data_IF_923086047134
#
_entry.id   IF_923086047134
#
_cell.length_a   1.000
_cell.length_b   1.000
_cell.length_c   1.000
_cell.angle_alpha   90.00
_cell.angle_beta   90.00
_cell.angle_gamma   90.00
#
_symmetry.space_group_name_H-M   'P 1'
#
loop_
_entity.id
_entity.type
_entity.pdbx_description
1 polymer ?
#
# COMPACT_ATOMS: atom_id res chain seq x y z
N UNK A 1 3.03 -15.71 -4.04
CA UNK A 1 3.17 -14.55 -5.11
C UNK A 1 1.52 -14.13 -5.86
N UNK A 2 0.46 -13.17 -5.74
CA UNK A 2 -0.36 -13.50 -6.70
C UNK A 2 -0.30 -13.37 -7.91
N UNK A 3 -0.27 -14.62 -8.56
CA UNK A 3 -0.04 -14.76 -10.10
C UNK A 3 -1.36 -14.36 -10.91
N UNK A 4 -1.52 -12.70 -11.03
CA UNK A 4 -2.81 -12.43 -11.84
C UNK A 4 -2.27 -12.18 -13.33
N UNK A 5 -2.31 -13.08 -13.70
CA UNK A 5 -2.53 -12.59 -15.86
C UNK A 5 -3.29 -11.92 -16.17
N UNK A 6 -2.86 -10.62 -16.02
CA UNK A 6 -3.39 -9.68 -16.66
C UNK A 6 -2.65 -8.70 -17.79
N UNK A 7 -2.35 -9.74 -18.86
CA UNK A 7 -1.33 -8.48 -20.07
C UNK A 7 -1.42 -7.30 -20.08
N UNK A 8 -2.74 -6.94 -19.42
CA UNK A 8 -3.43 -5.73 -20.39
C UNK A 8 -3.98 -4.71 -19.59
N UNK A 9 -4.26 -5.53 -18.06
CA UNK A 9 -4.95 -4.28 -16.99
C UNK A 9 -3.93 -4.00 -15.95
N UNK A 10 -4.41 -3.16 -15.40
CA UNK A 10 -3.74 -2.55 -13.82
C UNK A 10 -3.56 -3.96 -12.45
N UNK A 11 -2.56 -4.32 -12.16
CA UNK A 11 -2.78 -5.61 -11.46
C UNK A 11 -4.03 -5.06 -10.02
N UNK A 12 -3.67 -4.04 -9.74
CA UNK A 12 -4.56 -3.62 -8.82
C UNK A 12 -5.88 -3.25 -8.77
N UNK A 13 -6.55 -2.70 -10.14
CA UNK A 13 -7.64 -2.57 -10.64
C UNK A 13 -8.48 -4.12 -10.70
N UNK A 14 -7.46 -4.97 -11.34
CA UNK A 14 -8.12 -6.42 -11.54
C UNK A 14 -8.52 -7.19 -10.25
N UNK A 15 -7.35 -7.34 -9.29
CA UNK A 15 -7.45 -7.74 -8.43
C UNK A 15 -9.15 -6.89 -7.10
N UNK A 16 -9.11 -5.80 -7.10
CA UNK A 16 -10.49 -4.94 -6.71
C UNK A 16 -11.51 -5.51 -7.50
N UNK A 17 -11.95 -5.61 -8.46
CA UNK A 17 -12.94 -6.11 -9.42
C UNK A 17 -12.98 -7.35 -9.49
N UNK A 18 -12.46 -8.37 -9.18
CA UNK A 18 -12.34 -9.90 -9.12
C UNK A 18 -12.70 -10.33 -7.53
N UNK A 19 -11.75 -9.80 -6.71
CA UNK A 19 -11.75 -10.08 -5.54
C UNK A 19 -12.53 -9.67 -4.40
N UNK A 20 -12.65 -8.54 -4.52
CA UNK A 20 -12.99 -7.66 -3.40
C UNK A 20 -14.68 -7.00 -3.71
N UNK A 21 -14.63 -6.54 -4.84
CA UNK A 21 -15.31 -5.33 -5.06
C UNK A 21 -17.18 -6.69 -5.27
N UNK A 22 -17.03 -7.69 -5.77
CA UNK A 22 -17.66 -9.13 -6.15
C UNK A 22 -17.90 -9.70 -4.98
N UNK A 23 -17.35 -9.61 -3.82
CA UNK A 23 -17.19 -10.62 -2.86
C UNK A 23 -17.56 -10.01 -1.37
N UNK A 24 -18.89 -11.20 -0.51
CA UNK A 24 -19.89 -10.21 0.36
C UNK A 24 -18.92 -9.90 1.59
N UNK A 25 -18.25 -10.49 1.50
CA UNK A 25 -17.23 -10.57 2.82
C UNK A 25 -16.48 -9.25 3.28
N UNK A 26 -16.37 -8.58 1.69
CA UNK A 26 -16.22 -6.61 1.88
C UNK A 26 -17.26 -6.17 2.05
N UNK A 27 -18.41 -6.60 1.90
CA UNK A 27 -19.42 -5.88 2.10
C UNK A 27 -19.74 -5.49 3.59
N UNK A 28 -19.65 -6.65 4.55
CA UNK A 28 -19.68 -6.81 5.40
C UNK A 28 -19.23 -5.35 6.71
N UNK A 29 -20.07 -4.94 7.52
CA UNK A 29 -19.68 -3.58 8.52
C UNK A 29 -18.46 -3.61 9.39
N UNK A 30 -17.54 -3.10 9.10
CA UNK A 30 -16.55 -2.75 9.64
C UNK A 30 -16.50 -1.66 10.92
N UNK A 31 -15.78 -2.07 11.86
CA UNK A 31 -15.70 -0.87 13.29
C UNK A 31 -14.13 -0.31 13.26
N UNK A 32 -14.58 0.97 13.91
CA UNK A 32 -13.25 1.62 14.22
C UNK A 32 -12.45 2.42 13.26
N UNK A 33 -13.13 2.29 11.81
CA UNK A 33 -12.69 2.96 10.52
C UNK A 33 -13.91 4.23 10.16
N UNK A 34 -13.52 5.39 11.23
CA UNK A 34 -14.69 6.36 10.63
C UNK A 34 -14.49 6.72 9.02
N UNK A 35 -15.56 6.93 9.05
CA UNK A 35 -16.57 7.19 6.82
C UNK A 35 -16.28 6.28 6.34
N UNK A 36 -16.30 4.92 6.74
CA UNK A 36 -16.34 4.33 5.79
C UNK A 36 -17.17 3.02 6.60
N UNK A 37 -18.16 2.03 6.15
CA UNK A 37 -19.05 0.77 5.96
C UNK A 37 -18.48 -0.26 6.43
N UNK A 38 -17.56 -0.52 5.08
CA UNK A 38 -17.43 -1.58 4.84
C UNK A 38 -15.54 -2.04 4.24
N UNK A 39 -15.15 -2.56 4.24
CA UNK A 39 -13.92 -2.78 3.74
C UNK A 39 -13.85 -2.70 2.10
N UNK A 40 -14.84 -2.96 1.60
CA UNK A 40 -15.32 -2.28 -0.23
C UNK A 40 -15.33 -0.72 -0.48
N UNK A 41 -15.87 -0.31 0.31
CA UNK A 41 -16.14 1.32 0.75
C UNK A 41 -14.75 1.88 0.88
N UNK A 42 -13.57 1.51 1.66
CA UNK A 42 -12.54 1.81 2.20
C UNK A 42 -11.75 1.45 1.00
N UNK A 43 -11.64 0.42 0.58
CA UNK A 43 -10.38 -0.01 -0.70
C UNK A 43 -10.76 0.95 -2.07
N UNK A 44 -12.42 1.18 -2.30
CA UNK A 44 -12.46 2.12 -3.19
C UNK A 44 -12.83 3.36 -2.91
N UNK A 45 -12.26 4.13 -1.39
CA UNK A 45 -11.96 5.61 -1.22
C UNK A 45 -10.20 5.44 -1.83
N UNK A 46 -9.69 4.91 -1.78
CA UNK A 46 -8.71 4.55 -2.09
C UNK A 46 -8.19 4.04 -3.99
N UNK A 47 -9.18 3.68 -4.92
CA UNK A 47 -8.86 3.67 -6.10
C UNK A 47 -8.21 4.63 -6.51
N UNK A 48 -7.42 5.92 -6.00
CA UNK A 48 -6.43 6.13 -6.95
C UNK A 48 -5.40 5.49 -7.05
N UNK A 49 -4.85 4.78 -6.25
CA UNK A 49 -3.82 3.69 -6.12
C UNK A 49 -4.23 2.38 -6.86
N UNK A 50 -5.41 2.39 -7.69
CA UNK A 50 -5.63 1.36 -8.57
C UNK A 50 -5.48 2.19 -10.26
N UNK A 51 -4.78 3.61 -10.25
CA UNK A 51 -4.83 3.64 -11.29
C UNK A 51 -3.43 4.59 -11.57
N UNK A 52 -2.79 3.61 -10.65
CA UNK A 52 -0.99 3.61 -10.56
C UNK A 52 -0.84 2.70 -11.90
N UNK A 53 0.26 3.27 -12.92
CA UNK A 53 0.58 1.62 -13.67
C UNK A 53 1.32 0.92 -12.84
N UNK A 54 1.25 -0.34 -13.19
CA UNK A 54 1.98 -1.35 -12.78
C UNK A 54 3.34 -0.97 -12.35
N UNK A 55 4.33 -0.52 -13.81
CA UNK A 55 5.97 -0.20 -13.12
C UNK A 55 5.88 0.74 -11.82
N UNK A 56 4.95 1.73 -12.34
CA UNK A 56 5.62 2.97 -10.86
C UNK A 56 4.68 2.05 -9.47
N UNK A 57 3.77 1.25 -9.69
CA UNK A 57 3.73 0.15 -8.15
C UNK A 57 5.02 -0.09 -7.78
N UNK A 58 5.38 -1.29 -8.89
CA UNK A 58 6.73 -2.06 -8.92
C UNK A 58 7.87 -1.13 -8.00
N UNK A 59 7.87 0.25 -8.52
CA UNK A 59 9.00 0.98 -8.41
C UNK A 59 8.73 1.10 -6.68
N UNK A 60 7.30 1.61 -6.61
CA UNK A 60 7.04 2.35 -5.02
C UNK A 60 7.14 0.55 -4.37
N UNK A 61 6.55 -0.46 -4.39
CA UNK A 61 6.81 -1.53 -4.18
C UNK A 61 7.97 -1.81 -3.29
N UNK A 62 9.11 -1.31 -3.66
CA UNK A 62 10.77 -1.36 -3.48
C UNK A 62 11.09 -0.80 -2.00
N UNK A 63 10.88 0.36 -1.97
CA UNK A 63 11.37 1.07 -0.83
C UNK A 63 10.55 0.72 0.23
N UNK A 64 9.00 0.58 -0.10
CA UNK A 64 8.04 -0.11 0.95
C UNK A 64 7.96 -1.40 1.56
N UNK A 65 8.65 -2.23 0.79
CA UNK A 65 9.18 -3.37 1.30
C UNK A 65 10.70 -2.95 2.59
N UNK A 66 11.30 -2.46 2.18
CA UNK A 66 12.46 -2.01 2.74
C UNK A 66 11.98 -1.52 4.30
N UNK A 67 10.95 -0.39 4.50
CA UNK A 67 10.28 0.20 5.39
C UNK A 67 10.03 -1.20 6.02
N UNK A 68 8.91 -2.08 5.56
CA UNK A 68 8.45 -3.16 6.95
C UNK A 68 9.86 -4.14 6.89
N UNK A 69 10.71 -4.50 6.40
CA UNK A 69 11.83 -5.02 6.74
C UNK A 69 12.43 -4.41 8.21
N UNK A 70 12.51 -2.27 7.97
CA UNK A 70 12.61 -2.19 9.33
C UNK A 70 12.20 -2.35 10.49
N UNK A 71 10.59 -2.03 10.25
CA UNK A 71 9.53 -2.29 11.29
C UNK A 71 9.97 -3.41 11.26
N UNK A 72 9.71 -4.97 11.14
CA UNK A 72 10.04 -6.01 11.11
C UNK A 72 11.30 -6.45 12.21
N UNK A 73 12.47 -5.83 11.61
CA UNK A 73 13.82 -6.14 12.29
C UNK A 73 13.90 -5.10 13.65
N UNK A 74 12.96 -3.64 14.04
CA UNK A 74 12.66 -3.13 15.17
C UNK A 74 12.32 -3.80 16.53
N UNK A 75 12.48 -3.63 17.24
CA UNK A 75 12.29 -3.89 18.50
C UNK A 75 12.22 -3.10 19.53
N UNK A 76 10.98 -3.11 19.61
CA UNK A 76 10.46 -2.00 20.59
C UNK A 76 10.59 -1.66 22.01
N UNK A 77 11.73 -2.65 22.50
CA UNK A 77 12.50 -2.42 23.70
C UNK A 77 13.71 -1.77 23.69
N UNK A 78 14.53 -1.34 22.17
CA UNK A 78 15.63 -0.22 21.94
C UNK A 78 15.12 0.17 21.10
N UNK A 79 15.63 1.37 21.18
CA UNK A 79 15.86 3.10 20.74
C UNK A 79 16.83 2.45 19.30
N UNK A 80 17.78 1.82 19.45
CA UNK A 80 18.32 1.28 18.46
C UNK A 80 17.95 0.18 17.67
N UNK A 81 18.10 0.33 16.31
CA UNK A 81 18.07 -0.59 15.27
C UNK A 81 19.27 -0.71 14.52
N UNK A 82 20.64 -0.95 14.93
CA UNK A 82 21.68 -1.25 14.32
C UNK A 82 21.37 -2.23 13.12
N UNK A 83 20.55 -3.65 13.32
CA UNK A 83 20.31 -4.20 12.50
C UNK A 83 18.93 -3.62 11.32
N UNK A 84 18.85 -2.18 11.13
CA UNK A 84 18.04 -1.73 10.10
C UNK A 84 19.01 -0.87 9.55
N UNK A 85 20.03 -0.63 9.52
CA UNK A 85 20.90 0.51 9.26
C UNK A 85 21.49 0.16 7.82
N UNK A 86 21.48 -1.44 7.15
CA UNK A 86 21.62 -1.28 6.01
C UNK A 86 19.99 -0.94 5.12
N UNK A 87 19.09 -1.64 5.39
CA UNK A 87 18.06 -1.60 5.13
C UNK A 87 17.24 0.09 4.63
N UNK A 88 17.29 0.92 5.92
CA UNK A 88 17.49 2.37 6.35
C UNK A 88 18.31 2.91 4.62
N UNK A 89 19.50 2.35 5.02
CA UNK A 89 20.57 3.52 3.34
C UNK A 89 19.89 2.82 2.14
N UNK A 90 19.56 1.62 1.70
CA UNK A 90 18.79 1.43 0.89
C UNK A 90 17.11 2.07 1.02
N UNK A 91 16.53 2.04 1.55
CA UNK A 91 15.41 2.39 1.33
C UNK A 91 15.39 3.96 1.52
N UNK A 92 16.53 4.88 1.93
CA UNK A 92 16.81 6.11 1.48
C UNK A 92 17.11 6.67 0.09
N UNK A 93 18.28 5.56 -0.47
CA UNK A 93 18.29 5.82 -1.94
C UNK A 93 17.11 5.37 -2.75
N UNK A 94 16.33 4.58 -2.68
CA UNK A 94 15.28 3.78 -3.50
C UNK A 94 13.63 4.60 -3.59
N UNK A 95 14.17 5.68 -2.24
CA UNK A 95 13.22 6.95 -2.07
C UNK A 95 13.23 7.48 -2.99
N UNK A 96 14.85 7.90 -2.74
CA UNK A 96 15.05 8.83 -3.48
C UNK A 96 14.94 8.93 -5.26
N UNK A 97 15.23 7.73 -5.42
CA UNK A 97 14.54 7.16 -6.90
C UNK A 97 13.31 7.59 -7.43
N UNK A 98 12.23 7.68 -6.10
CA UNK A 98 11.26 7.35 -6.58
C UNK A 98 10.65 8.99 -6.40
N UNK A 99 10.94 9.84 -5.68
CA UNK A 99 10.70 11.33 -5.85
C UNK A 99 10.52 12.00 -6.97
N UNK A 100 10.73 11.33 -8.15
CA UNK A 100 11.25 11.68 -9.54
C UNK A 100 10.15 11.63 -10.28
N UNK A 101 9.32 10.43 -9.82
CA UNK A 101 8.09 10.19 -10.68
C UNK A 101 6.49 10.44 -9.77
N UNK A 102 5.64 11.00 -10.12
CA UNK A 102 4.65 11.32 -9.82
C UNK A 102 3.59 10.77 -8.84
N UNK A 103 4.58 9.91 -8.26
CA UNK A 103 2.99 9.21 -7.44
C UNK A 103 2.76 9.83 -6.00
N UNK A 104 3.80 10.65 -5.50
CA UNK A 104 3.26 11.29 -4.54
C UNK A 104 1.26 12.18 -4.77
N UNK A 105 1.65 12.55 -5.78
CA UNK A 105 0.11 13.43 -5.99
C UNK A 105 -1.23 13.12 -5.58
N UNK A 106 -0.59 11.08 -5.56
CA UNK A 106 -2.20 10.44 -5.30
C UNK A 106 -2.46 10.15 -4.14
N UNK A 107 -1.37 10.65 -3.06
CA UNK A 107 -1.80 10.14 -1.62
C UNK A 107 -2.75 11.28 -0.53
N UNK A 108 -3.08 12.03 -1.30
CA UNK A 108 -4.13 13.50 -0.90
C UNK A 108 -5.24 13.68 -1.18
N UNK A 109 -6.25 12.74 -0.10
CA UNK A 109 -7.54 13.13 -0.15
C UNK A 109 -8.23 11.46 -0.53
N UNK A 110 -9.83 10.90 -0.15
CA UNK A 110 -10.63 11.72 1.07
C UNK A 110 -10.31 10.44 2.21
N UNK A 111 -10.33 10.12 3.07
CA UNK A 111 -9.58 9.32 3.97
C UNK A 111 -10.47 8.71 5.32
N UNK A 112 -11.06 7.61 4.91
CA UNK A 112 -11.32 6.32 6.05
C UNK A 112 -10.13 6.71 7.04
N UNK A 113 -10.42 6.98 8.35
CA UNK A 113 -9.61 7.32 9.73
C UNK A 113 -9.78 5.79 9.65
N UNK A 114 -8.75 5.19 10.07
CA UNK A 114 -8.82 3.86 11.07
C UNK A 114 -8.22 4.41 12.45
N UNK A 115 -9.34 4.49 12.97
CA UNK A 115 -9.60 4.83 14.44
C UNK A 115 -8.46 4.08 15.40
N UNK A 116 -6.84 4.40 15.36
CA UNK A 116 -6.05 3.63 16.50
C UNK A 116 -6.20 3.33 18.01
#
# INVERSE_FOLDING_TARGET
MLNLKDKNGNILTTFYNVYINNQEKYKNPINGVDGCSNYNELIYKKNELMKITNDKLAKFYAPFKLLCNMYNKFNDSTSDCTKCLNDAKEFAKKYKELNDDSIIKYMYHPVCLIKR
#
